data_IF_528890006754
#
_entry.id   IF_528890006754
#
_cell.length_a   1.000
_cell.length_b   1.000
_cell.length_c   1.000
_cell.angle_alpha   90.00
_cell.angle_beta   90.00
_cell.angle_gamma   90.00
#
_symmetry.space_group_name_H-M   'P 1'
#
loop_
_entity.id
_entity.type
_entity.pdbx_description
1 polymer ?
#
# COMPACT_ATOMS: atom_id res chain seq x y z
N UNK A 1 14.37 -25.92 5.39
CA UNK A 1 14.92 -24.89 6.52
C UNK A 1 15.18 -25.28 7.88
N UNK A 2 15.93 -24.95 8.01
CA UNK A 2 16.43 -25.69 9.47
C UNK A 2 16.90 -24.69 10.39
N UNK A 3 16.21 -23.05 9.99
CA UNK A 3 16.53 -22.32 11.01
C UNK A 3 14.61 -22.45 11.74
N UNK A 4 15.00 -22.19 13.14
CA UNK A 4 14.06 -21.96 14.32
C UNK A 4 13.55 -20.46 13.31
N UNK A 5 12.09 -20.29 13.48
CA UNK A 5 11.35 -18.65 13.17
C UNK A 5 10.35 -18.16 14.95
N UNK A 6 10.92 -17.25 15.14
CA UNK A 6 10.40 -17.06 15.99
C UNK A 6 9.45 -15.67 15.92
N UNK A 7 8.34 -15.37 16.50
CA UNK A 7 7.39 -14.06 16.10
C UNK A 7 7.72 -13.30 17.34
N UNK A 8 7.62 -11.88 17.37
CA UNK A 8 7.47 -10.91 18.46
C UNK A 8 6.45 -10.11 18.07
N UNK A 9 5.13 -10.78 18.89
CA UNK A 9 4.18 -9.67 18.65
C UNK A 9 4.15 -8.08 19.11
N UNK A 10 3.81 -7.53 18.55
CA UNK A 10 3.63 -5.68 18.72
C UNK A 10 2.82 -5.35 17.85
N UNK A 11 1.66 -5.58 18.81
CA UNK A 11 0.57 -4.51 17.86
C UNK A 11 -0.79 -3.64 19.21
N UNK A 12 -1.04 -3.18 18.36
CA UNK A 12 -2.17 -2.29 19.34
C UNK A 12 -3.24 -1.45 18.13
N UNK A 13 -4.64 -1.88 18.02
CA UNK A 13 -6.25 -1.59 17.83
C UNK A 13 -5.72 -0.06 17.22
N UNK A 14 -6.41 0.77 16.45
CA UNK A 14 -6.69 2.44 15.80
C UNK A 14 -5.19 3.02 16.42
N UNK A 15 -4.12 2.50 16.37
CA UNK A 15 -3.25 3.17 16.43
C UNK A 15 -2.08 3.83 15.36
N UNK A 16 -2.14 5.29 15.15
CA UNK A 16 -1.49 5.15 14.11
C UNK A 16 -0.42 5.57 13.87
N UNK A 17 0.65 5.83 12.79
CA UNK A 17 2.13 5.58 12.55
C UNK A 17 3.22 6.29 13.41
N UNK A 18 2.59 7.44 14.14
CA UNK A 18 3.37 8.53 14.80
C UNK A 18 3.48 7.66 16.15
N UNK A 19 2.65 7.31 16.66
CA UNK A 19 2.81 6.08 17.84
C UNK A 19 3.44 5.95 17.94
N UNK A 20 4.21 4.79 17.14
CA UNK A 20 5.00 3.85 16.51
C UNK A 20 6.55 4.35 16.28
N UNK A 21 6.84 5.83 15.88
CA UNK A 21 7.97 6.49 15.69
C UNK A 21 8.64 7.04 16.66
N UNK A 22 9.75 6.75 17.06
CA UNK A 22 10.56 7.05 17.96
C UNK A 22 10.60 9.07 17.36
N UNK A 23 10.84 9.68 18.84
CA UNK A 23 10.64 10.91 19.09
C UNK A 23 11.73 11.84 17.86
N UNK A 24 13.26 11.28 18.21
CA UNK A 24 14.10 11.62 17.13
C UNK A 24 13.85 11.88 15.24
N UNK A 25 13.17 10.95 15.06
CA UNK A 25 12.79 10.99 13.82
C UNK A 25 12.03 12.28 12.80
N UNK A 26 11.10 13.06 13.93
CA UNK A 26 10.32 14.35 13.57
C UNK A 26 11.61 15.51 14.16
N UNK A 27 12.84 15.17 14.95
CA UNK A 27 13.66 16.45 14.56
C UNK A 27 14.08 16.90 13.15
N UNK A 28 14.69 18.03 12.52
CA UNK A 28 14.36 18.20 11.29
C UNK A 28 14.29 18.35 10.66
N UNK A 29 12.39 18.30 10.60
CA UNK A 29 11.86 18.07 9.32
C UNK A 29 10.13 18.82 10.00
N UNK A 30 9.84 20.33 9.92
CA UNK A 30 8.96 20.47 10.45
C UNK A 30 7.65 20.39 10.27
N UNK A 31 7.67 19.74 8.84
CA UNK A 31 6.09 19.37 8.34
C UNK A 31 5.51 17.81 9.40
N UNK A 32 6.69 16.67 9.37
CA UNK A 32 6.91 15.17 10.33
C UNK A 32 6.26 15.90 11.85
N UNK A 33 7.38 17.06 12.07
CA UNK A 33 6.89 17.34 13.60
C UNK A 33 5.80 17.90 13.92
N UNK A 34 4.97 18.73 13.28
CA UNK A 34 3.76 18.97 12.96
C UNK A 34 2.59 17.92 13.23
N UNK A 35 2.68 17.20 12.11
CA UNK A 35 1.62 16.34 11.76
C UNK A 35 1.89 15.15 13.27
N UNK A 36 3.32 15.07 13.82
CA UNK A 36 3.12 13.91 14.88
C UNK A 36 2.43 15.02 16.31
N UNK A 37 2.94 16.05 16.29
CA UNK A 37 2.41 16.88 17.67
C UNK A 37 0.63 17.20 17.58
N UNK A 38 0.05 17.21 15.89
CA UNK A 38 -1.32 17.66 16.08
C UNK A 38 -2.52 15.96 15.95
N UNK A 39 -2.05 15.64 16.98
CA UNK A 39 -3.22 14.44 16.86
C UNK A 39 -4.17 14.49 18.25
N UNK A 40 -5.22 14.14 17.79
CA UNK A 40 -6.39 14.39 18.76
C UNK A 40 -6.34 13.30 19.87
N UNK A 41 -6.51 13.55 20.93
CA UNK A 41 -6.62 12.29 21.91
C UNK A 41 -7.73 11.52 22.03
N UNK A 42 -7.61 10.33 21.98
CA UNK A 42 -8.80 9.44 21.94
C UNK A 42 -9.00 8.39 22.96
N UNK A 43 -10.04 7.92 23.30
CA UNK A 43 -10.52 6.99 24.95
C UNK A 43 -9.47 5.54 24.29
N UNK A 44 -9.55 4.89 23.08
CA UNK A 44 -9.79 3.70 22.97
C UNK A 44 -8.21 3.67 22.01
N UNK A 45 -7.10 4.34 22.09
CA UNK A 45 -5.92 3.99 21.47
C UNK A 45 -4.74 5.48 21.95
N UNK A 46 -3.72 4.71 22.44
CA UNK A 46 -2.62 5.44 22.58
C UNK A 46 -2.18 6.25 21.49
N UNK A 47 -2.71 7.74 21.43
CA UNK A 47 -2.17 8.46 19.98
C UNK A 47 -1.22 9.67 20.26
N UNK A 48 -0.44 9.62 21.70
CA UNK A 48 0.76 10.52 22.07
C UNK A 48 1.82 10.00 21.17
N UNK A 49 2.66 10.88 20.11
CA UNK A 49 3.63 10.43 19.79
C UNK A 49 4.97 9.75 20.30
N UNK A 50 5.51 8.88 19.37
CA UNK A 50 6.37 7.77 20.15
C UNK A 50 5.82 7.08 21.77
N UNK A 51 4.71 6.84 21.74
CA UNK A 51 4.23 6.27 22.73
C UNK A 51 4.12 4.90 22.84
N UNK A 52 3.94 4.36 21.94
CA UNK A 52 3.98 2.82 21.48
C UNK A 52 5.11 2.32 21.17
N UNK A 53 6.04 2.94 20.75
CA UNK A 53 7.67 2.66 20.44
C UNK A 53 8.05 2.67 21.79
N UNK A 54 7.71 3.54 22.40
CA UNK A 54 8.60 3.55 24.04
C UNK A 54 8.16 2.21 24.53
N UNK A 55 6.84 1.71 24.63
CA UNK A 55 6.56 0.66 25.28
C UNK A 55 6.40 -0.61 24.52
N UNK A 56 6.54 -0.81 23.27
CA UNK A 56 6.40 -2.03 22.61
C UNK A 56 7.84 -2.36 21.82
N UNK A 57 8.26 -1.29 21.14
CA UNK A 57 9.67 -1.37 20.59
C UNK A 57 11.00 -1.23 21.15
N UNK A 58 11.01 -0.13 21.53
CA UNK A 58 12.16 -0.14 22.42
C UNK A 58 12.38 -1.07 23.61
N UNK A 59 12.18 -1.60 24.35
CA UNK A 59 12.45 -3.07 24.98
C UNK A 59 12.97 -4.02 24.49
N UNK A 60 12.47 -3.94 23.12
CA UNK A 60 12.86 -5.32 22.06
C UNK A 60 14.48 -4.77 21.51
N UNK A 61 15.14 -3.83 21.16
CA UNK A 61 16.07 -3.10 20.72
C UNK A 61 17.14 -4.07 21.00
N UNK A 62 17.59 -5.14 21.72
CA UNK A 62 18.05 -5.86 22.20
C UNK A 62 18.75 -7.30 21.60
N UNK A 63 17.15 -7.73 21.05
CA UNK A 63 16.90 -8.85 20.36
C UNK A 63 17.53 -8.11 18.34
N UNK A 64 18.35 -9.39 18.01
CA UNK A 64 18.46 -9.49 16.50
C UNK A 64 17.04 -9.99 15.70
N UNK A 65 16.57 -9.05 15.40
CA UNK A 65 15.89 -9.72 13.78
C UNK A 65 15.62 -9.81 12.93
N UNK A 66 15.04 -10.69 11.98
CA UNK A 66 15.58 -11.10 10.68
C UNK A 66 14.85 -10.02 9.56
N UNK A 67 13.32 -9.32 10.21
CA UNK A 67 12.80 -8.39 9.43
C UNK A 67 11.54 -7.81 10.41
N UNK A 68 10.57 -7.50 9.81
CA UNK A 68 9.46 -7.07 10.16
C UNK A 68 8.42 -6.94 9.06
N UNK A 69 7.41 -7.56 9.94
CA UNK A 69 5.46 -7.36 9.26
C UNK A 69 5.17 -6.21 10.03
N UNK A 70 4.35 -5.41 8.88
CA UNK A 70 3.97 -4.15 9.47
C UNK A 70 2.44 -4.12 8.76
N UNK A 71 1.53 -4.12 9.46
CA UNK A 71 0.17 -3.77 8.97
C UNK A 71 -0.89 -2.81 9.68
N UNK A 72 -0.82 -1.78 9.18
CA UNK A 72 -1.30 -0.34 9.87
C UNK A 72 -1.56 0.86 9.03
N UNK A 73 -2.75 1.53 8.53
CA UNK A 73 -2.45 3.11 8.24
C UNK A 73 -3.79 3.76 8.32
N UNK A 74 -5.00 2.61 8.91
CA UNK A 74 -6.05 3.00 8.81
C UNK A 74 -6.15 4.36 10.02
N UNK A 75 -5.64 4.39 10.54
CA UNK A 75 -5.77 5.02 11.51
C UNK A 75 -5.26 6.77 11.27
N UNK A 76 -4.46 6.68 9.72
CA UNK A 76 -3.96 7.88 9.03
C UNK A 76 -5.08 8.71 7.89
N UNK A 77 -5.99 8.06 7.74
CA UNK A 77 -7.18 8.67 6.96
C UNK A 77 -7.13 9.90 6.94
N UNK A 78 -7.10 10.56 8.22
CA UNK A 78 -7.90 11.96 8.87
C UNK A 78 -6.85 13.08 7.74
N UNK A 79 -5.50 12.51 7.83
CA UNK A 79 -4.52 13.02 7.05
C UNK A 79 -3.43 12.55 6.00
N UNK A 80 -4.32 12.11 5.19
CA UNK A 80 -3.53 10.64 4.23
C UNK A 80 -2.52 11.12 3.75
N UNK A 81 -2.09 12.19 2.81
CA UNK A 81 -1.35 12.34 1.96
C UNK A 81 -0.25 12.54 2.69
N UNK A 82 0.05 13.08 4.05
CA UNK A 82 1.46 12.74 4.98
C UNK A 82 1.83 11.08 5.55
N UNK A 83 1.08 10.36 4.94
CA UNK A 83 1.39 8.86 5.49
C UNK A 83 2.66 8.67 5.23
N UNK A 84 3.42 8.45 3.82
CA UNK A 84 4.02 8.33 3.15
C UNK A 84 5.42 8.73 3.87
N UNK A 85 5.48 9.79 4.13
CA UNK A 85 6.75 10.67 4.78
C UNK A 85 6.87 10.33 6.15
N UNK A 86 5.79 10.13 6.93
CA UNK A 86 5.93 9.53 8.48
C UNK A 86 6.50 7.97 8.08
N UNK A 87 5.70 7.10 7.62
CA UNK A 87 5.96 5.75 7.31
C UNK A 87 7.40 5.80 7.07
N UNK A 88 7.68 5.86 5.93
CA UNK A 88 9.37 6.33 5.91
C UNK A 88 10.28 6.33 7.02
N UNK A 89 10.15 8.32 7.70
CA UNK A 89 10.73 8.30 8.93
C UNK A 89 10.48 6.99 10.14
N UNK A 90 9.61 6.44 10.12
CA UNK A 90 9.47 5.45 10.86
C UNK A 90 10.59 4.17 10.41
N UNK A 91 10.33 3.49 9.27
CA UNK A 91 10.99 2.69 9.17
C UNK A 91 12.93 2.55 9.17
N UNK A 92 12.91 3.80 8.89
CA UNK A 92 14.22 4.63 8.52
C UNK A 92 14.58 4.83 10.35
N UNK A 93 13.84 5.10 11.32
CA UNK A 93 14.48 5.39 12.49
C UNK A 93 14.39 3.83 13.48
N UNK A 94 13.61 2.60 13.27
CA UNK A 94 13.71 1.96 13.74
C UNK A 94 15.07 1.18 13.45
N UNK A 95 15.16 0.92 12.07
CA UNK A 95 16.49 0.18 11.49
C UNK A 95 17.61 1.15 12.25
N UNK A 96 17.70 2.54 12.35
CA UNK A 96 18.83 3.24 13.29
C UNK A 96 18.94 2.67 14.49
N UNK A 97 17.32 2.66 14.99
CA UNK A 97 17.30 1.93 16.35
C UNK A 97 17.99 0.64 16.78
N UNK A 98 18.04 -0.33 15.74
CA UNK A 98 18.06 -1.65 16.02
C UNK A 98 19.50 -1.36 15.64
N UNK A 99 20.23 -0.76 14.88
CA UNK A 99 21.81 -0.58 14.16
C UNK A 99 21.94 -1.76 13.42
N UNK A 100 20.47 -1.59 12.48
CA UNK A 100 20.35 -2.69 11.48
C UNK A 100 19.36 -2.91 10.38
N UNK A 101 19.97 -2.25 9.30
CA UNK A 101 18.86 -2.58 7.81
C UNK A 101 18.40 -3.37 7.60
N UNK A 102 17.62 -4.07 8.42
CA UNK A 102 16.43 -5.35 8.60
C UNK A 102 15.40 -5.25 7.04
N UNK A 103 14.77 -6.53 6.87
CA UNK A 103 14.16 -6.10 5.41
C UNK A 103 12.54 -5.65 6.36
N UNK A 104 12.25 -4.79 5.60
CA UNK A 104 10.49 -4.32 6.27
C UNK A 104 9.04 -4.64 5.26
N UNK A 105 8.48 -5.23 5.33
CA UNK A 105 7.55 -5.94 4.64
C UNK A 105 6.03 -5.32 4.92
N UNK A 106 5.73 -4.73 4.31
CA UNK A 106 4.04 -4.00 5.26
C UNK A 106 2.87 -4.60 4.08
N UNK A 107 1.76 -4.06 4.65
CA UNK A 107 0.42 -4.41 3.97
C UNK A 107 -0.09 -3.18 3.86
N UNK A 108 -0.42 -3.20 2.29
CA UNK A 108 -1.10 -1.71 1.78
C UNK A 108 -2.84 -2.19 2.47
N UNK A 109 -3.63 -1.18 3.28
CA UNK A 109 -4.89 -1.27 3.90
C UNK A 109 -5.61 -2.15 3.01
N UNK A 110 -6.76 -2.72 3.63
CA UNK A 110 -7.91 -3.25 3.26
C UNK A 110 -8.44 -2.01 2.34
N UNK A 111 -9.32 -2.61 1.28
CA UNK A 111 -10.46 -1.63 0.56
C UNK A 111 -11.89 -1.56 2.10
N UNK A 112 -12.15 -0.57 2.29
CA UNK A 112 -13.19 -0.13 3.07
C UNK A 112 -13.34 1.04 2.56
N UNK A 113 -15.36 0.85 2.56
CA UNK A 113 -16.12 2.08 1.86
C UNK A 113 -16.54 3.36 2.53
N UNK A 114 -16.20 2.77 4.29
CA UNK A 114 -16.73 3.39 5.54
C UNK A 114 -15.29 5.04 5.09
N UNK A 115 -14.35 4.66 4.47
CA UNK A 115 -13.32 6.14 4.62
C UNK A 115 -13.84 7.48 4.12
N UNK A 116 -13.57 8.54 4.87
CA UNK A 116 -13.77 9.99 3.97
C UNK A 116 -13.57 10.21 2.93
N UNK A 117 -13.81 11.02 1.78
CA UNK A 117 -13.40 11.00 0.49
C UNK A 117 -12.62 10.04 -0.25
N UNK A 118 -11.77 10.24 -0.27
CA UNK A 118 -10.53 9.60 -1.20
C UNK A 118 -9.57 8.67 -0.34
N UNK A 119 -9.53 9.32 1.18
CA UNK A 119 -8.48 8.81 2.15
C UNK A 119 -8.01 7.67 2.71
N UNK A 120 -8.62 6.71 2.09
CA UNK A 120 -8.43 4.97 1.69
C UNK A 120 -7.18 4.78 1.05
N UNK A 121 -7.77 5.23 -0.06
CA UNK A 121 -6.81 4.99 -1.73
C UNK A 121 -5.69 5.87 -1.59
N UNK A 122 -5.70 7.15 -0.64
CA UNK A 122 -4.80 8.04 -0.80
C UNK A 122 -3.56 7.65 -0.14
N UNK A 123 -4.08 6.66 1.36
CA UNK A 123 -2.66 5.82 2.13
C UNK A 123 -2.28 4.89 1.83
N UNK A 124 -3.36 4.01 0.66
CA UNK A 124 -2.72 2.75 -0.06
C UNK A 124 -1.35 3.28 -1.12
N UNK A 125 -2.05 4.47 -1.74
CA UNK A 125 -0.80 5.33 -2.43
C UNK A 125 0.32 5.51 -1.39
N UNK A 126 0.55 6.44 -0.39
CA UNK A 126 1.20 6.55 0.32
C UNK A 126 2.25 5.72 0.92
N UNK A 127 1.44 4.59 1.25
CA UNK A 127 2.23 3.09 1.65
C UNK A 127 3.11 2.79 0.58
N UNK A 128 2.44 2.59 -0.70
CA UNK A 128 3.51 1.67 -1.98
C UNK A 128 4.76 3.29 -1.88
N UNK A 129 4.38 4.45 -1.71
CA UNK A 129 5.20 5.28 -1.89
C UNK A 129 6.75 4.95 -0.66
N UNK A 130 6.50 3.94 0.33
CA UNK A 130 7.83 3.32 0.78
C UNK A 130 8.35 2.36 0.41
N UNK A 131 8.11 1.50 -1.07
CA UNK A 131 8.96 0.91 -1.96
C UNK A 131 9.78 1.77 -2.31
N UNK A 132 10.64 2.85 -2.44
CA UNK A 132 11.51 3.89 -2.43
C UNK A 132 12.74 3.64 -1.81
N UNK A 133 12.73 2.80 -0.38
CA UNK A 133 13.11 2.70 1.09
C UNK A 133 13.95 0.77 0.04
N UNK A 134 15.35 0.74 0.42
CA UNK A 134 15.56 -0.72 0.42
C UNK A 134 15.12 -1.56 0.93
N UNK A 135 15.20 -2.92 1.07
CA UNK A 135 14.52 -3.84 1.81
C UNK A 135 13.64 -3.79 2.32
N UNK A 136 12.72 -3.10 1.29
CA UNK A 136 11.22 -3.47 1.28
C UNK A 136 10.38 -3.79 0.66
N UNK A 137 9.27 -4.48 1.00
CA UNK A 137 8.58 -4.85 0.41
C UNK A 137 6.75 -4.94 0.63
N UNK A 138 5.90 -4.64 -0.52
CA UNK A 138 4.24 -4.31 -0.01
C UNK A 138 3.54 -5.67 -0.68
N UNK A 139 2.69 -5.64 0.04
CA UNK A 139 1.37 -6.76 -0.50
C UNK A 139 -0.02 -6.40 0.08
N UNK A 140 -0.23 -6.15 -1.54
CA UNK A 140 -1.93 -5.74 -1.65
C UNK A 140 -2.30 -6.63 -1.34
N UNK A 141 -4.40 -6.44 -0.86
CA UNK A 141 -4.76 -7.25 -0.20
C UNK A 141 -6.37 -7.34 -0.71
N UNK A 142 -6.48 -6.53 -1.26
CA UNK A 142 -7.58 -5.61 -2.06
C UNK A 142 -8.95 -6.76 -2.82
N UNK A 143 -7.90 -7.65 -3.38
CA UNK A 143 -8.71 -9.36 -3.74
C UNK A 143 -8.98 -9.82 -2.43
N UNK A 144 -8.53 -9.89 -1.00
CA UNK A 144 -8.99 -10.71 -0.43
C UNK A 144 -9.92 -9.97 0.85
N UNK A 145 -10.80 -9.05 -0.08
CA UNK A 145 -11.92 -8.51 0.74
C UNK A 145 -12.99 -9.10 0.59
N UNK A 146 -14.10 -9.38 1.52
CA UNK A 146 -15.38 -10.22 1.61
C UNK A 146 -16.15 -9.29 1.35
N UNK A 147 -16.24 -8.15 1.99
CA UNK A 147 -17.28 -7.13 2.60
C UNK A 147 -16.21 -5.43 2.47
N UNK A 148 -16.23 -4.68 1.63
CA UNK A 148 -15.87 -3.91 1.89
C UNK A 148 -16.91 -2.38 2.63
N UNK A 149 -18.08 -2.68 3.21
CA UNK A 149 -17.97 -2.34 4.61
C UNK A 149 -17.58 -2.92 5.78
N UNK A 150 -16.78 -3.83 5.75
CA UNK A 150 -16.39 -4.40 7.04
C UNK A 150 -14.47 -3.76 6.94
N UNK A 151 -14.24 -3.18 7.70
CA UNK A 151 -12.95 -2.72 8.03
C UNK A 151 -11.57 -4.03 8.14
N UNK A 152 -12.05 -4.70 8.82
CA UNK A 152 -11.52 -6.23 9.08
C UNK A 152 -12.22 -7.10 8.07
N UNK A 153 -11.44 -7.41 7.18
CA UNK A 153 -11.49 -8.82 6.20
C UNK A 153 -11.37 -10.01 7.03
N UNK A 154 -12.09 -10.40 7.22
CA UNK A 154 -12.11 -12.14 7.25
C UNK A 154 -10.50 -12.93 7.04
N UNK A 155 -10.58 -12.84 5.64
CA UNK A 155 -8.99 -13.58 5.25
C UNK A 155 -7.95 -12.69 5.70
N UNK A 156 -7.46 -13.86 6.27
CA UNK A 156 -5.84 -13.38 6.79
C UNK A 156 -5.11 -14.23 6.73
N UNK A 157 -5.04 -15.45 6.63
CA UNK A 157 -4.07 -16.35 6.10
C UNK A 157 -3.43 -16.41 4.93
N UNK A 158 -3.96 -15.65 3.70
CA UNK A 158 -3.32 -15.30 1.88
C UNK A 158 -2.66 -14.37 2.33
N UNK A 159 -2.55 -12.82 3.68
CA UNK A 159 -1.68 -12.45 3.88
C UNK A 159 -1.01 -12.45 4.63
N UNK A 160 -0.54 -13.28 5.22
CA UNK A 160 0.30 -14.41 5.74
C UNK A 160 1.24 -14.80 4.63
N UNK A 161 0.86 -15.49 3.91
CA UNK A 161 1.19 -16.31 2.97
C UNK A 161 2.26 -15.38 2.01
N UNK A 162 1.10 -14.15 1.44
CA UNK A 162 2.35 -13.13 0.53
C UNK A 162 3.26 -12.44 1.21
N UNK A 163 3.55 -12.26 2.60
CA UNK A 163 4.56 -11.78 3.31
C UNK A 163 5.41 -13.06 3.32
N UNK A 164 5.18 -13.94 3.80
CA UNK A 164 6.09 -15.26 4.19
C UNK A 164 7.12 -15.59 2.70
N UNK A 165 6.49 -15.21 1.79
CA UNK A 165 6.83 -15.42 0.20
C UNK A 165 7.47 -14.43 -0.36
N UNK A 166 7.42 -13.28 -0.09
CA UNK A 166 8.71 -11.99 0.39
C UNK A 166 10.02 -12.52 1.02
N UNK A 167 9.40 -12.72 2.26
CA UNK A 167 10.50 -13.61 3.12
C UNK A 167 11.34 -14.48 2.72
N UNK A 168 11.06 -15.40 2.06
CA UNK A 168 11.41 -16.64 1.98
C UNK A 168 12.46 -16.43 0.63
N UNK A 169 11.68 -15.70 -0.57
CA UNK A 169 12.54 -15.33 -1.61
C UNK A 169 13.99 -13.93 -1.26
N UNK A 170 13.32 -13.25 -0.15
CA UNK A 170 14.49 -12.16 0.04
C UNK A 170 15.24 -12.68 1.03
N UNK A 171 15.09 -12.92 1.84
CA UNK A 171 16.06 -13.70 3.03
C UNK A 171 16.08 -15.04 3.06
N UNK A 172 15.35 -16.04 2.51
CA UNK A 172 15.88 -17.42 2.74
C UNK A 172 16.36 -17.74 1.77
N UNK A 173 16.64 -17.13 0.24
CA UNK A 173 17.65 -17.62 -0.78
C UNK A 173 15.87 -19.03 -1.43
N UNK A 174 15.01 -18.67 -1.71
CA UNK A 174 13.92 -19.47 -2.11
C UNK A 174 13.79 -18.37 -3.68
N UNK A 175 15.02 -18.80 -4.49
CA UNK A 175 14.98 -18.20 -6.16
C UNK A 175 13.84 -17.98 -6.92
N UNK A 176 13.31 -19.69 -6.81
CA UNK A 176 12.37 -19.59 -7.45
C UNK A 176 10.94 -19.21 -7.43
N UNK A 177 10.55 -18.60 -6.02
CA UNK A 177 9.10 -17.89 -5.65
C UNK A 177 9.39 -16.16 -6.45
N UNK A 178 8.22 -16.07 -7.28
CA UNK A 178 8.10 -14.89 -7.48
C UNK A 178 7.04 -14.09 -7.15
N UNK A 179 7.04 -13.44 -5.95
CA UNK A 179 6.45 -12.78 -4.94
C UNK A 179 5.81 -11.42 -5.17
N UNK A 180 6.22 -10.97 -6.65
CA UNK A 180 6.23 -9.81 -6.82
C UNK A 180 5.13 -9.30 -7.57
N UNK A 181 4.00 -8.50 -7.52
CA UNK A 181 2.50 -8.02 -7.82
C UNK A 181 2.88 -7.00 -9.02
N UNK A 182 2.05 -7.17 -10.31
CA UNK A 182 2.14 -6.67 -11.52
C UNK A 182 1.90 -5.23 -10.84
N UNK A 183 2.43 -4.39 -11.38
CA UNK A 183 3.16 -2.63 -11.15
C UNK A 183 2.70 -1.62 -12.48
N UNK A 184 2.19 -0.79 -12.50
CA UNK A 184 1.79 0.60 -13.57
C UNK A 184 3.28 0.40 -13.58
N UNK A 185 3.50 0.60 -15.19
CA UNK A 185 5.21 1.10 -15.57
C UNK A 185 4.80 2.21 -16.38
N UNK A 186 3.87 2.58 -17.45
CA UNK A 186 3.52 4.11 -18.30
C UNK A 186 2.34 3.67 -18.71
N UNK A 187 1.90 5.04 -19.27
CA UNK A 187 0.44 5.71 -20.15
C UNK A 187 0.97 6.26 -21.13
N UNK A 188 0.44 5.83 -22.53
CA UNK A 188 0.14 5.90 -23.55
C UNK A 188 -0.78 6.48 -24.02
N UNK A 189 -1.22 7.55 -25.27
CA UNK A 189 -2.31 8.32 -25.75
C UNK A 189 -3.01 7.45 -26.95
N UNK A 190 -3.66 6.86 -27.68
CA UNK A 190 -4.09 6.68 -28.50
C UNK A 190 -5.45 6.72 -29.06
N UNK A 191 -5.56 7.84 -29.84
CA UNK A 191 -6.76 8.45 -30.04
C UNK A 191 -7.79 9.17 -28.82
N UNK A 192 -8.62 8.35 -28.79
CA UNK A 192 -9.78 8.67 -27.57
C UNK A 192 -9.56 7.89 -26.21
N UNK A 193 -8.24 6.63 -26.12
CA UNK A 193 -7.97 5.68 -25.20
C UNK A 193 -6.60 5.70 -24.00
N UNK A 194 -6.90 5.82 -23.13
CA UNK A 194 -5.00 5.48 -22.88
C UNK A 194 -4.35 4.04 -22.69
N UNK A 195 -3.32 3.61 -23.09
CA UNK A 195 -2.78 2.57 -23.63
C UNK A 195 -2.22 2.42 -21.84
N UNK A 196 -2.69 1.44 -21.31
CA UNK A 196 -1.47 1.39 -19.77
C UNK A 196 -0.15 -0.21 -19.98
N UNK A 197 1.11 0.18 -19.74
CA UNK A 197 1.69 -0.83 -19.80
C UNK A 197 1.70 -0.97 -18.18
N UNK A 198 2.26 -2.31 -17.60
CA UNK A 198 1.80 -2.81 -16.82
C UNK A 198 3.32 -3.84 -16.35
N UNK A 199 4.22 -3.45 -15.83
CA UNK A 199 5.01 -4.12 -15.05
C UNK A 199 4.97 -5.39 -14.37
N UNK A 200 4.89 -6.86 -14.95
CA UNK A 200 4.43 -7.93 -14.14
C UNK A 200 5.88 -9.20 -14.64
N UNK A 201 5.40 -10.28 -13.52
CA UNK A 201 6.25 -11.20 -13.66
C UNK A 201 5.77 -12.16 -15.08
N UNK A 202 4.03 -12.46 -15.40
CA UNK A 202 3.87 -12.95 -15.99
C UNK A 202 2.74 -12.19 -17.36
N UNK A 203 2.05 -13.21 -17.80
CA UNK A 203 0.90 -12.27 -18.48
C UNK A 203 -0.17 -12.13 -17.37
N UNK A 204 -0.93 -10.99 -17.90
CA UNK A 204 -2.21 -10.36 -17.24
C UNK A 204 -3.14 -11.53 -17.38
N UNK A 205 -4.19 -12.23 -16.60
CA UNK A 205 -5.63 -12.26 -16.72
C UNK A 205 -6.46 -11.44 -16.21
N UNK A 206 -7.39 -11.75 -16.10
CA UNK A 206 -9.29 -11.08 -15.52
C UNK A 206 -9.86 -11.92 -15.04
N UNK A 207 -10.02 -11.98 -13.95
CA UNK A 207 -11.03 -12.84 -12.64
C UNK A 207 -12.25 -11.87 -12.76
N UNK A 208 -13.15 -12.47 -13.83
CA UNK A 208 -14.28 -12.66 -14.14
C UNK A 208 -14.76 -11.79 -15.78
N UNK A 209 -15.69 -11.15 -16.12
CA UNK A 209 -16.02 -11.17 -17.41
C UNK A 209 -15.53 -9.98 -18.06
N UNK A 210 -15.22 -8.91 -17.36
CA UNK A 210 -14.82 -7.06 -17.50
C UNK A 210 -13.87 -7.03 -16.89
N UNK A 211 -12.94 -5.55 -17.04
CA UNK A 211 -12.10 -5.39 -16.16
C UNK A 211 -13.04 -4.29 -15.68
N UNK A 212 -12.20 -4.52 -14.04
CA UNK A 212 -13.20 -3.30 -13.66
C UNK A 212 -12.52 -2.43 -12.34
N UNK A 213 -13.04 -1.20 -12.24
CA UNK A 213 -12.23 -0.55 -11.62
C UNK A 213 -11.48 1.01 -12.01
N UNK A 214 -11.44 0.96 -13.25
CA UNK A 214 -10.85 1.89 -14.22
C UNK A 214 -11.73 3.31 -14.07
N UNK A 215 -10.84 4.27 -13.98
CA UNK A 215 -11.17 5.60 -14.18
C UNK A 215 -10.53 6.36 -14.80
N UNK A 216 -11.03 7.32 -15.91
CA UNK A 216 -10.29 8.30 -16.84
C UNK A 216 -10.90 9.66 -16.94
N UNK A 217 -9.66 10.62 -16.82
CA UNK A 217 -10.25 12.20 -16.80
C UNK A 217 -9.55 12.88 -18.05
N UNK A 218 -10.26 13.54 -18.54
CA UNK A 218 -9.81 14.57 -19.50
C UNK A 218 -8.89 15.76 -18.75
N UNK A 219 -8.90 17.14 -19.73
CA UNK A 219 -8.17 18.37 -19.30
C UNK A 219 -9.00 18.66 -18.55
N UNK A 220 -10.49 18.84 -18.22
CA UNK A 220 -11.04 19.35 -16.87
C UNK A 220 -11.39 18.57 -15.66
N UNK A 221 -9.88 17.62 -15.70
CA UNK A 221 -9.69 16.82 -14.20
C UNK A 221 -11.03 15.99 -13.60
N UNK A 222 -11.90 15.90 -13.97
CA UNK A 222 -13.32 14.91 -13.43
C UNK A 222 -12.80 13.81 -14.02
N UNK A 223 -12.66 12.73 -13.21
CA UNK A 223 -12.96 11.00 -13.32
C UNK A 223 -14.25 10.42 -13.22
N UNK A 224 -14.48 10.08 -14.94
CA UNK A 224 -15.58 8.82 -15.36
C UNK A 224 -15.43 7.72 -15.41
N UNK A 225 -16.15 6.83 -14.93
CA UNK A 225 -15.78 5.32 -15.08
C UNK A 225 -15.54 4.85 -16.38
N UNK A 226 -14.28 4.14 -16.30
CA UNK A 226 -13.98 3.87 -18.12
C UNK A 226 -14.35 2.25 -18.26
N UNK A 227 -14.12 1.63 -19.37
CA UNK A 227 -14.06 0.55 -19.95
C UNK A 227 -13.03 0.37 -20.34
N UNK A 228 -12.48 -1.13 -19.62
CA UNK A 228 -10.96 -1.89 -19.75
C UNK A 228 -11.24 -2.87 -20.79
N UNK A 229 -10.00 -3.16 -21.46
CA UNK A 229 -9.85 -4.24 -22.18
C UNK A 229 -8.48 -4.93 -22.58
N UNK A 230 -7.73 -5.82 -22.12
CA UNK A 230 -6.63 -6.32 -22.10
C UNK A 230 -7.00 -7.01 -23.46
N UNK A 231 -5.24 -6.35 -23.79
CA UNK A 231 -4.61 -6.79 -25.24
C UNK A 231 -3.90 -7.87 -25.42
N UNK A 232 -3.27 -8.43 -26.41
CA UNK A 232 -2.42 -9.64 -26.63
C UNK A 232 -0.83 -9.37 -26.75
N UNK A 233 -0.66 -8.00 -26.15
CA UNK A 233 0.24 -7.61 -25.87
C UNK A 233 0.44 -7.28 -24.06
N UNK A 234 -0.09 -7.87 -23.50
CA UNK A 234 -0.37 -7.31 -21.47
C UNK A 234 -0.38 -6.23 -21.45
N UNK A 235 -1.04 -5.03 -22.59
CA UNK A 235 -0.99 -3.90 -22.34
C UNK A 235 -3.03 -3.61 -21.81
N UNK A 236 -3.21 -2.79 -21.27
CA UNK A 236 -4.42 -2.51 -20.75
C UNK A 236 -4.96 -1.08 -21.57
N UNK A 237 -6.10 -1.40 -22.37
CA UNK A 237 -6.71 -0.53 -23.28
C UNK A 237 -8.05 0.17 -22.37
N UNK A 238 -7.83 1.29 -21.99
CA UNK A 238 -8.94 2.26 -20.71
C UNK A 238 -8.97 3.09 -21.95
N UNK A 239 -10.73 3.90 -21.77
CA UNK A 239 -11.82 4.46 -22.45
C UNK A 239 -13.15 4.75 -21.97
N UNK A 240 -13.39 5.96 -22.29
CA UNK A 240 -14.86 6.53 -21.36
C UNK A 240 -15.72 7.10 -22.36
N UNK A 241 -16.77 6.61 -22.78
CA UNK A 241 -17.29 7.77 -23.66
C UNK A 241 -17.74 9.41 -23.10
N UNK A 242 -17.13 9.50 -22.02
CA UNK A 242 -17.68 10.86 -21.52
C UNK A 242 -16.03 11.69 -21.78
N UNK A 243 -14.99 10.88 -22.12
CA UNK A 243 -13.56 11.19 -22.37
C UNK A 243 -13.19 11.01 -23.14
N UNK A 244 -12.86 12.48 -24.37
CA UNK A 244 -12.35 12.37 -25.43
C UNK A 244 -11.21 12.38 -25.60
N UNK A 245 -10.47 13.28 -24.79
CA UNK A 245 -9.18 13.10 -24.39
C UNK A 245 -8.68 12.76 -23.54
N UNK A 246 -8.18 11.32 -23.31
CA UNK A 246 -7.90 11.43 -21.88
C UNK A 246 -6.75 11.57 -21.29
N UNK A 247 -6.40 12.11 -20.48
CA UNK A 247 -4.92 13.07 -19.99
C UNK A 247 -4.65 12.13 -18.45
N UNK A 248 -5.03 11.57 -18.11
CA UNK A 248 -5.07 10.75 -16.62
C UNK A 248 -5.77 9.65 -16.55
N UNK A 249 -5.52 8.35 -15.93
CA UNK A 249 -6.31 7.16 -15.37
C UNK A 249 -5.84 7.03 -13.98
N UNK A 250 -6.87 6.47 -13.30
CA UNK A 250 -6.35 5.74 -11.82
C UNK A 250 -7.16 4.16 -12.26
N UNK A 251 -6.81 3.09 -11.38
CA UNK A 251 -6.93 2.04 -11.48
C UNK A 251 -7.13 1.66 -9.46
N UNK A 252 -8.49 1.02 -9.31
CA UNK A 252 -8.88 0.84 -7.60
C UNK A 252 -8.62 2.14 -7.06
N UNK A 253 -8.51 3.52 -7.40
CA UNK A 253 -8.35 4.72 -6.54
C UNK A 253 -9.59 5.45 -5.73
N UNK A 254 -10.24 4.03 -5.06
CA UNK A 254 -11.47 4.92 -4.55
C UNK A 254 -11.16 3.79 -3.55
N UNK A 255 -12.25 4.41 -2.26
CA UNK A 255 -11.85 3.41 -0.99
C UNK A 255 -12.49 2.19 -0.80
N UNK A 256 -13.45 2.18 -1.45
CA UNK A 256 -13.60 0.41 -1.45
C UNK A 256 -13.31 -0.59 -3.46
N UNK A 257 -12.49 0.37 -3.71
CA UNK A 257 -11.71 -0.07 -5.02
C UNK A 257 -11.42 -1.62 -5.12
N UNK A 258 -11.41 -2.69 -5.45
CA UNK A 258 -11.33 -3.91 -5.74
C UNK A 258 -10.55 -4.20 -7.11
N UNK A 259 -9.52 -4.70 -6.94
CA UNK A 259 -8.96 -5.29 -8.36
C UNK A 259 -9.31 -6.76 -8.54
N UNK A 260 -8.77 -6.73 -10.11
CA UNK A 260 -9.76 -8.01 -10.70
C UNK A 260 -8.90 -8.29 -12.38
N UNK A 261 -7.35 -7.72 -12.13
CA UNK A 261 -6.58 -7.82 -12.76
C UNK A 261 -5.69 -8.84 -12.23
N UNK A 262 -4.96 -9.58 -12.59
CA UNK A 262 -4.00 -10.82 -11.96
C UNK A 262 -2.50 -10.77 -12.78
N UNK A 263 -1.66 -11.08 -12.02
CA UNK A 263 -0.48 -11.66 -13.34
C UNK A 263 -0.71 -13.54 -13.07
N UNK A 264 0.29 -14.31 -13.54
CA UNK A 264 0.14 -15.93 -13.62
C UNK A 264 0.33 -16.01 -12.17
N UNK A 265 1.02 -15.16 -11.36
CA UNK A 265 1.52 -15.87 -9.89
C UNK A 265 -0.14 -15.73 -8.87
N UNK A 266 -0.49 -15.01 -9.17
CA UNK A 266 -2.17 -15.14 -8.50
C UNK A 266 -2.17 -13.72 -7.88
N UNK A 267 -1.30 -13.13 -7.99
CA UNK A 267 -1.46 -11.66 -7.17
C UNK A 267 -1.79 -10.59 -7.95
N UNK A 268 -2.74 -9.59 -7.91
CA UNK A 268 -3.29 -8.44 -8.19
C UNK A 268 -2.17 -7.41 -8.66
N UNK A 269 -2.67 -6.85 -9.74
CA UNK A 269 -2.28 -5.44 -9.82
C UNK A 269 -2.76 -4.58 -9.00
N UNK A 270 -1.58 -3.90 -8.23
CA UNK A 270 -1.53 -3.06 -7.74
C UNK A 270 -2.57 -1.76 -7.82
N UNK A 271 -2.88 -1.09 -6.97
CA UNK A 271 -4.16 0.45 -7.16
C UNK A 271 -2.76 0.80 -7.38
N UNK A 272 -3.23 2.17 -8.66
CA UNK A 272 -2.23 3.08 -8.86
C UNK A 272 -2.86 4.49 -9.51
N UNK A 273 -2.65 5.92 -10.00
CA UNK A 273 -2.99 6.87 -10.85
C UNK A 273 -1.50 7.15 -11.63
N UNK A 274 -2.58 7.76 -12.85
CA UNK A 274 -0.91 8.85 -13.75
C UNK A 274 -1.29 10.11 -12.97
N UNK A 275 -1.98 10.73 -12.52
CA UNK A 275 -2.02 12.07 -12.05
C UNK A 275 -1.35 12.18 -10.81
N UNK A 276 -0.77 13.45 -11.17
CA UNK A 276 -0.19 14.11 -9.67
C UNK A 276 -1.30 15.21 -9.09
N UNK A 277 -2.33 15.23 -9.58
CA UNK A 277 -3.51 16.13 -8.92
C UNK A 277 -3.65 16.11 -7.11
N UNK A 278 -3.48 17.15 -6.60
CA UNK A 278 -4.87 17.29 -5.58
C UNK A 278 -5.73 16.46 -5.49
N UNK A 279 -6.07 15.77 -5.00
CA UNK A 279 -7.56 15.11 -4.95
C UNK A 279 -8.49 15.98 -3.91
N UNK A 280 -9.63 16.83 -4.54
CA UNK A 280 -10.00 17.47 -3.84
C UNK A 280 -10.84 16.73 -2.40
#
# INVERSE_FOLDING_TARGET
MHKPVGLIGSYWGGSCVQAWTPKEAYKGNSQLRHEAEDLPAVSWSPVAPSVIYNTMIHPILNYKIAGTIWYQGEQNTDRPQYYGGLFRAMITSWRKAFNNDFPFYFVQIAPWSGYGGLSGAIVREQQASALSLPKTGMVTVGDLVDDVTNIHPKSKEPVGDRLANLALKEVYGFSQLQPYQPQFASMAIKGNKAIITVKSVGKLTVKGKTIESFQVAGNDQRFYPAQAKLKKGGTVEVFSKKVKHPVAVRYCFTNGGMPNLFDTNGLPLVPFRTDNWKVK
#
